data_IF_853855554207
#
_entry.id   IF_853855554207
#
_cell.length_a   1.000
_cell.length_b   1.000
_cell.length_c   1.000
_cell.angle_alpha   90.00
_cell.angle_beta   90.00
_cell.angle_gamma   90.00
#
_symmetry.space_group_name_H-M   'P 1'
#
loop_
_entity.id
_entity.type
_entity.pdbx_description
1 polymer ?
#
# COMPACT_ATOMS: atom_id res chain seq x y z
N UNK A 1 6.80 5.72 -30.10
CA UNK A 1 7.15 5.78 -28.49
C UNK A 1 7.57 3.95 -28.57
N UNK A 2 8.52 3.56 -27.78
CA UNK A 2 8.95 2.20 -27.68
C UNK A 2 8.78 1.91 -26.16
N UNK A 3 7.42 1.69 -25.55
CA UNK A 3 7.44 1.84 -24.18
C UNK A 3 8.59 0.55 -23.67
N UNK A 4 9.34 1.10 -22.84
CA UNK A 4 10.09 -0.14 -21.93
C UNK A 4 9.98 -0.26 -20.60
N UNK A 5 9.40 -1.77 -20.22
CA UNK A 5 9.97 -1.66 -18.81
C UNK A 5 11.34 -1.81 -18.20
N UNK A 6 12.22 -2.27 -18.81
CA UNK A 6 13.49 -2.52 -18.44
C UNK A 6 14.33 -1.67 -17.93
N UNK A 7 14.11 -0.12 -19.52
CA UNK A 7 15.05 0.41 -19.05
C UNK A 7 14.80 1.75 -17.76
N UNK A 8 13.71 2.10 -17.35
CA UNK A 8 13.22 2.99 -16.29
C UNK A 8 13.71 1.59 -14.87
N UNK A 9 13.69 0.51 -14.92
CA UNK A 9 14.02 -0.37 -14.07
C UNK A 9 15.80 -0.41 -13.66
N UNK A 10 16.12 -0.28 -14.88
CA UNK A 10 17.91 -0.51 -14.60
C UNK A 10 18.41 0.99 -13.94
N UNK A 11 17.76 2.13 -14.71
CA UNK A 11 17.84 3.73 -14.26
C UNK A 11 17.42 3.79 -13.14
N UNK A 12 16.57 3.09 -12.26
CA UNK A 12 16.07 3.13 -10.71
C UNK A 12 16.81 2.29 -10.28
N UNK A 13 17.56 1.26 -10.59
CA UNK A 13 18.56 0.87 -9.93
C UNK A 13 19.89 1.34 -9.86
N UNK A 14 20.14 1.76 -10.87
CA UNK A 14 21.95 2.56 -10.91
C UNK A 14 21.58 3.52 -9.59
N UNK A 15 20.05 4.89 -10.00
CA UNK A 15 20.31 5.81 -9.07
C UNK A 15 20.27 5.13 -7.62
N UNK A 16 19.64 4.19 -6.84
CA UNK A 16 19.73 3.88 -5.43
C UNK A 16 21.12 3.64 -5.77
N UNK A 17 21.87 2.70 -6.50
CA UNK A 17 22.83 2.26 -5.32
C UNK A 17 23.87 3.23 -5.31
N UNK A 18 23.76 4.22 -6.74
CA UNK A 18 24.40 5.83 -6.37
C UNK A 18 24.40 6.44 -4.90
N UNK A 19 22.72 6.92 -4.83
CA UNK A 19 22.09 7.83 -3.75
C UNK A 19 22.47 7.29 -2.49
N UNK A 20 22.29 5.60 -2.52
CA UNK A 20 22.11 5.05 -1.00
C UNK A 20 23.94 4.31 -0.51
N UNK A 21 24.32 3.78 -1.98
CA UNK A 21 25.77 3.24 -1.35
C UNK A 21 27.32 4.26 -1.97
N UNK A 22 26.86 4.96 -2.45
CA UNK A 22 27.99 5.99 -3.06
C UNK A 22 27.80 7.30 -3.01
N UNK A 23 28.26 8.43 -1.57
CA UNK A 23 28.72 7.62 -0.62
C UNK A 23 27.88 7.09 0.11
N UNK A 24 28.00 5.89 1.22
CA UNK A 24 27.73 5.17 2.44
C UNK A 24 27.60 6.63 3.63
N UNK A 25 26.17 6.91 3.88
CA UNK A 25 25.94 7.67 5.14
C UNK A 25 24.81 6.97 6.06
N UNK A 26 24.81 6.45 6.95
CA UNK A 26 24.30 5.78 7.97
C UNK A 26 23.10 6.89 8.09
N UNK A 27 23.17 8.48 8.53
CA UNK A 27 22.71 9.24 8.69
C UNK A 27 21.74 9.62 7.93
N UNK A 28 21.83 9.23 6.42
CA UNK A 28 21.10 10.06 5.12
C UNK A 28 20.30 8.20 5.19
N UNK A 29 20.69 7.16 5.37
CA UNK A 29 20.76 5.91 5.24
C UNK A 29 18.44 5.89 6.36
N UNK A 30 19.11 6.26 7.73
CA UNK A 30 18.47 6.00 8.67
C UNK A 30 17.12 7.34 8.18
N UNK A 31 17.21 8.44 7.72
CA UNK A 31 16.24 9.29 7.62
C UNK A 31 15.51 9.13 6.16
N UNK A 32 15.74 8.35 5.11
CA UNK A 32 15.52 7.82 3.95
C UNK A 32 14.56 7.23 4.57
N UNK A 33 15.55 6.36 5.46
CA UNK A 33 14.65 4.90 5.80
C UNK A 33 13.41 4.92 6.76
N UNK A 34 13.53 6.19 7.20
CA UNK A 34 12.05 6.73 8.21
C UNK A 34 11.18 7.21 7.19
N UNK A 35 11.50 8.12 5.97
CA UNK A 35 10.54 8.34 5.32
C UNK A 35 10.11 7.59 4.49
N UNK A 36 10.91 6.54 3.82
CA UNK A 36 10.31 5.41 3.08
C UNK A 36 9.45 4.94 4.46
N UNK A 37 9.35 4.40 5.76
CA UNK A 37 8.83 4.17 6.64
C UNK A 37 7.13 4.35 7.19
N UNK A 38 7.29 6.17 6.66
CA UNK A 38 5.96 6.81 7.04
C UNK A 38 5.20 6.87 5.76
N UNK A 39 6.04 7.03 4.64
CA UNK A 39 5.50 6.64 3.31
C UNK A 39 4.61 5.35 3.28
N UNK A 40 5.27 4.02 3.94
CA UNK A 40 4.71 2.46 3.34
C UNK A 40 3.41 2.07 4.92
N UNK A 41 3.31 2.92 6.06
CA UNK A 41 2.83 2.71 7.18
C UNK A 41 1.59 2.17 7.21
N UNK A 42 0.97 2.94 6.18
CA UNK A 42 -0.68 2.06 6.60
C UNK A 42 -1.14 1.62 4.94
N UNK A 43 0.10 1.38 3.37
CA UNK A 43 -0.32 1.23 2.07
C UNK A 43 0.64 0.01 1.53
N UNK A 44 1.86 -0.71 3.14
CA UNK A 44 3.04 -1.50 2.73
C UNK A 44 2.47 -2.78 2.48
N UNK A 45 2.70 -4.00 1.32
CA UNK A 45 2.37 -5.06 1.07
C UNK A 45 2.68 -5.96 2.72
N UNK A 46 2.69 -5.65 3.68
CA UNK A 46 2.43 -6.12 4.93
C UNK A 46 1.41 -5.74 5.82
N UNK A 47 0.42 -4.87 5.48
CA UNK A 47 -0.28 -4.61 6.62
C UNK A 47 -1.65 -5.55 6.34
N UNK A 48 -1.37 -6.43 5.67
CA UNK A 48 -2.28 -7.74 5.40
C UNK A 48 -2.18 -8.39 7.10
N UNK A 49 -2.74 -8.39 8.05
CA UNK A 49 -2.77 -9.09 9.00
C UNK A 49 -2.90 -10.85 8.94
N UNK A 50 -2.30 -11.47 8.73
CA UNK A 50 -1.76 -13.10 8.41
C UNK A 50 -2.19 -13.38 10.06
N UNK A 51 -3.22 -13.56 10.87
CA UNK A 51 -3.74 -14.02 11.85
C UNK A 51 -3.06 -15.89 11.55
N UNK A 52 -1.85 -16.35 12.08
CA UNK A 52 -1.46 -17.64 12.93
C UNK A 52 -2.77 -18.09 13.48
N UNK A 53 -3.55 -18.81 12.82
CA UNK A 53 -4.84 -19.77 14.00
C UNK A 53 -3.94 -21.13 13.64
N UNK A 54 -2.60 -20.95 14.92
CA UNK A 54 -2.49 -22.38 15.24
C UNK A 54 -3.94 -22.78 15.31
N UNK A 55 -4.85 -23.93 15.04
CA UNK A 55 -5.65 -24.24 15.35
C UNK A 55 -5.66 -25.36 15.78
N UNK A 56 -5.66 -26.41 16.92
CA UNK A 56 -6.06 -28.11 16.66
C UNK A 56 -6.86 -28.14 16.29
N UNK A 57 -7.29 -29.20 15.90
CA UNK A 57 -8.00 -30.03 15.09
C UNK A 57 -8.61 -31.18 16.09
N UNK A 58 -9.41 -30.41 17.09
CA UNK A 58 -10.59 -31.19 17.93
C UNK A 58 -11.72 -31.30 17.53
N UNK A 59 -12.62 -32.11 16.78
CA UNK A 59 -13.49 -32.63 16.53
C UNK A 59 -14.04 -32.01 15.49
N UNK A 60 -14.35 -32.57 14.29
CA UNK A 60 -15.19 -32.11 12.91
C UNK A 60 -16.47 -31.90 13.00
N UNK A 61 -17.19 -31.19 13.80
CA UNK A 61 -18.69 -30.75 13.57
C UNK A 61 -18.42 -29.26 13.55
N UNK A 62 -18.30 -28.39 12.22
CA UNK A 62 -18.40 -26.98 12.24
C UNK A 62 -20.01 -26.85 12.19
N UNK A 63 -20.84 -26.68 13.60
CA UNK A 63 -22.08 -26.46 13.17
C UNK A 63 -22.48 -25.07 13.21
N UNK A 64 -23.05 -24.97 11.69
CA UNK A 64 -23.72 -23.63 11.13
C UNK A 64 -24.51 -23.04 11.47
N UNK A 65 -25.19 -23.79 12.89
CA UNK A 65 -26.16 -22.85 13.82
C UNK A 65 -25.42 -22.45 14.55
N UNK A 66 -23.98 -22.74 15.03
CA UNK A 66 -23.21 -21.64 16.29
C UNK A 66 -22.71 -20.55 15.55
N UNK A 67 -22.28 -20.61 14.19
CA UNK A 67 -21.63 -19.62 13.69
C UNK A 67 -23.34 -18.78 12.74
N UNK A 68 -24.21 -19.32 12.23
CA UNK A 68 -25.28 -18.18 11.94
C UNK A 68 -25.79 -17.97 13.90
N UNK A 69 -25.86 -18.52 15.09
CA UNK A 69 -26.32 -17.58 16.20
C UNK A 69 -25.11 -16.56 16.90
N UNK A 70 -23.25 -17.26 16.15
CA UNK A 70 -22.80 -15.84 16.58
C UNK A 70 -22.72 -14.69 17.18
N UNK A 71 -23.59 -13.62 16.04
CA UNK A 71 -23.79 -12.32 16.02
C UNK A 71 -24.62 -11.91 16.89
N UNK A 72 -25.88 -12.78 17.74
CA UNK A 72 -26.71 -12.82 18.99
C UNK A 72 -26.18 -12.99 19.98
N UNK A 73 -24.55 -14.02 20.17
CA UNK A 73 -24.00 -14.52 21.07
C UNK A 73 -23.26 -13.34 21.53
N UNK A 74 -22.51 -12.79 20.29
CA UNK A 74 -21.65 -11.32 20.71
C UNK A 74 -22.63 -10.54 21.23
N UNK A 75 -23.75 -9.78 20.92
CA UNK A 75 -24.60 -9.28 21.42
C UNK A 75 -25.09 -9.23 22.68
N UNK A 76 -25.28 -10.20 22.93
CA UNK A 76 -25.75 -10.83 24.19
C UNK A 76 -24.37 -10.72 25.81
N UNK A 77 -23.24 -11.46 25.32
CA UNK A 77 -22.04 -11.29 25.70
C UNK A 77 -22.17 -9.72 25.88
N UNK A 78 -21.85 -8.82 24.94
CA UNK A 78 -21.51 -7.68 25.04
C UNK A 78 -22.28 -6.75 25.92
N UNK A 79 -23.64 -7.09 25.89
CA UNK A 79 -25.04 -6.07 26.63
C UNK A 79 -24.67 -7.07 28.28
N UNK A 80 -24.14 -8.07 28.40
CA UNK A 80 -23.87 -8.15 29.50
C UNK A 80 -22.92 -7.58 30.63
N UNK A 81 -21.85 -7.42 29.93
CA UNK A 81 -20.75 -6.76 29.96
C UNK A 81 -20.53 -5.38 29.63
N UNK A 82 -21.37 -4.25 30.29
CA UNK A 82 -21.31 -3.25 30.31
C UNK A 82 -19.97 -2.51 30.56
N UNK A 83 -18.87 -2.51 31.16
CA UNK A 83 -17.62 -2.12 31.59
C UNK A 83 -16.90 -3.06 30.17
N UNK A 84 -17.24 -3.35 29.65
CA UNK A 84 -16.24 -4.42 28.59
C UNK A 84 -16.77 -3.59 27.42
N UNK A 85 -18.19 -3.17 26.87
CA UNK A 85 -18.35 -2.68 26.01
C UNK A 85 -17.94 -0.98 25.36
N UNK A 86 -17.65 -0.72 26.83
CA UNK A 86 -17.24 0.64 26.67
C UNK A 86 -15.86 0.74 26.65
N UNK A 87 -15.11 -0.28 27.14
CA UNK A 87 -13.80 -0.53 27.02
C UNK A 87 -13.52 -0.67 25.66
N UNK A 88 -14.08 -1.23 24.93
CA UNK A 88 -13.81 -2.06 23.71
C UNK A 88 -14.26 -1.12 22.52
N UNK A 89 -15.85 -0.18 22.92
CA UNK A 89 -15.46 0.90 22.18
C UNK A 89 -14.14 2.11 22.20
N UNK A 90 -14.26 2.70 23.41
CA UNK A 90 -12.81 3.26 23.42
C UNK A 90 -11.64 2.66 22.53
N UNK A 91 -11.24 1.46 22.70
CA UNK A 91 -10.40 1.14 22.10
C UNK A 91 -10.49 1.08 20.52
N UNK A 92 -11.76 0.55 19.87
CA UNK A 92 -11.81 0.96 18.52
C UNK A 92 -12.11 2.52 17.87
N UNK A 93 -12.45 3.16 18.87
CA UNK A 93 -12.50 4.86 18.85
C UNK A 93 -10.90 5.17 18.54
N UNK A 94 -9.78 5.04 19.40
CA UNK A 94 -8.64 5.04 19.60
C UNK A 94 -7.91 4.33 18.67
N UNK A 95 -8.17 3.18 18.11
CA UNK A 95 -7.46 2.91 16.79
C UNK A 95 -7.85 3.47 15.53
N UNK A 96 -9.05 4.11 15.46
CA UNK A 96 -9.71 4.52 14.30
C UNK A 96 -8.53 5.95 14.48
N UNK A 97 -8.88 7.06 15.33
CA UNK A 97 -7.63 7.91 15.15
C UNK A 97 -6.18 8.00 15.22
N UNK A 98 -5.67 6.54 15.68
CA UNK A 98 -4.62 6.16 15.52
C UNK A 98 -4.35 5.90 13.92
N UNK A 99 -5.24 5.25 13.47
CA UNK A 99 -5.05 4.80 11.51
C UNK A 99 -5.44 6.41 11.13
N UNK A 100 -6.16 7.11 11.41
CA UNK A 100 -6.93 8.25 10.66
C UNK A 100 -5.11 9.26 10.76
N UNK A 101 -4.82 9.76 11.65
CA UNK A 101 -3.30 10.11 12.22
C UNK A 101 -1.70 9.22 11.44
N UNK A 102 -1.94 7.95 11.26
CA UNK A 102 -1.01 7.26 10.68
C UNK A 102 -0.90 7.62 9.01
N UNK A 103 -2.36 7.86 8.51
CA UNK A 103 -2.75 7.98 7.13
C UNK A 103 -2.73 9.53 6.50
N UNK A 104 -2.48 10.51 7.83
CA UNK A 104 -2.11 11.75 7.16
C UNK A 104 -0.67 11.85 7.36
N UNK A 105 -0.12 10.83 8.18
CA UNK A 105 1.45 11.05 8.43
C UNK A 105 1.84 10.36 7.21
N UNK A 106 1.53 9.28 6.54
CA UNK A 106 1.61 8.53 5.53
C UNK A 106 1.98 9.46 4.59
N UNK A 107 0.80 10.34 3.96
CA UNK A 107 0.42 11.14 2.95
C UNK A 107 1.32 12.13 2.96
N UNK A 108 2.09 12.80 4.11
CA UNK A 108 3.42 13.49 3.75
C UNK A 108 4.66 12.97 3.72
N UNK A 109 4.92 11.42 4.11
CA UNK A 109 5.99 10.86 4.15
C UNK A 109 6.61 10.26 2.72
N UNK A 110 5.28 10.48 1.89
CA UNK A 110 5.29 9.91 0.27
C UNK A 110 5.81 11.50 -0.25
N UNK A 111 5.58 13.05 0.32
CA UNK A 111 5.94 13.59 -0.54
C UNK A 111 7.79 14.14 -0.27
N UNK A 112 8.09 13.61 1.54
CA UNK A 112 9.30 13.95 1.44
C UNK A 112 10.14 13.03 0.73
N UNK A 113 9.63 11.75 0.76
CA UNK A 113 10.45 10.72 0.18
C UNK A 113 10.86 11.23 -1.38
N UNK A 114 9.48 11.48 -2.08
CA UNK A 114 9.66 11.55 -3.21
C UNK A 114 10.64 12.76 -3.67
N UNK A 115 10.52 13.99 -2.96
CA UNK A 115 11.62 14.69 -2.96
C UNK A 115 12.93 14.60 -2.51
N UNK A 116 13.45 13.98 -1.54
CA UNK A 116 14.74 13.24 -0.93
C UNK A 116 15.23 12.03 -2.35
N UNK A 117 14.13 11.40 -2.88
CA UNK A 117 14.57 10.42 -4.15
C UNK A 117 15.10 11.52 -5.49
N UNK A 118 14.38 12.37 -5.76
CA UNK A 118 14.78 13.21 -6.51
C UNK A 118 15.55 14.16 -7.06
N UNK A 119 16.17 14.88 -5.32
CA UNK A 119 17.13 15.85 -5.48
C UNK A 119 18.08 14.99 -4.78
N UNK A 120 18.18 13.95 -4.37
CA UNK A 120 19.10 12.42 -3.46
C UNK A 120 19.58 13.71 -2.45
N UNK A 121 18.92 14.55 -2.00
CA UNK A 121 19.09 15.18 -0.39
C UNK A 121 18.36 14.25 0.86
N UNK A 122 18.79 14.22 2.27
CA UNK A 122 18.33 13.81 3.07
C UNK A 122 18.21 14.81 4.04
N UNK A 123 16.92 15.56 3.67
CA UNK A 123 16.36 16.60 4.41
C UNK A 123 14.76 16.31 4.61
N UNK A 124 14.41 16.37 5.88
CA UNK A 124 12.91 16.17 6.58
C UNK A 124 12.06 17.41 6.78
N UNK A 125 12.68 18.08 7.62
CA UNK A 125 12.28 20.03 7.70
C UNK A 125 11.79 20.77 6.81
N UNK A 126 12.11 20.70 5.60
CA UNK A 126 12.06 21.78 4.55
C UNK A 126 11.02 20.87 3.46
N UNK A 127 11.00 19.94 3.25
CA UNK A 127 9.79 19.49 2.29
C UNK A 127 8.62 19.29 3.19
N UNK A 128 8.46 19.54 4.72
CA UNK A 128 7.53 18.87 5.74
C UNK A 128 6.96 20.25 5.31
N UNK A 129 7.23 21.74 5.36
CA UNK A 129 6.13 22.79 5.34
C UNK A 129 5.72 23.15 4.00
N UNK A 130 6.68 22.57 2.70
CA UNK A 130 6.15 22.94 1.43
C UNK A 130 5.03 22.54 0.81
N UNK A 131 5.65 21.09 0.92
CA UNK A 131 3.92 20.25 0.92
C UNK A 131 2.79 19.37 1.56
N UNK A 132 2.81 20.30 2.58
CA UNK A 132 2.02 20.63 3.74
C UNK A 132 0.58 20.24 2.88
N UNK A 133 0.03 20.96 2.28
CA UNK A 133 -1.36 21.76 1.53
C UNK A 133 -1.14 20.16 0.26
N UNK A 134 -0.26 19.82 -0.41
CA UNK A 134 -0.52 18.63 -1.18
C UNK A 134 -0.55 17.66 -0.46
N UNK A 135 -0.11 17.58 0.96
CA UNK A 135 -0.09 16.41 1.66
C UNK A 135 -1.38 16.14 2.34
N UNK A 136 -2.22 17.50 2.71
CA UNK A 136 -3.35 17.58 2.96
C UNK A 136 -4.43 17.09 2.12
N UNK A 137 -4.21 17.24 0.86
CA UNK A 137 -5.04 17.16 0.06
C UNK A 137 -4.91 15.61 -0.14
N UNK A 138 -4.15 14.58 -0.48
CA UNK A 138 -3.87 13.67 -0.64
C UNK A 138 -4.37 12.75 0.32
N UNK A 139 -4.31 13.02 1.57
CA UNK A 139 -4.45 12.73 2.69
C UNK A 139 -6.21 12.47 2.80
N UNK A 140 -6.94 13.83 2.03
CA UNK A 140 -8.64 13.27 2.16
C UNK A 140 -8.73 12.87 1.11
N UNK A 141 -7.98 12.17 -0.28
CA UNK A 141 -8.46 11.93 -0.90
C UNK A 141 -8.51 10.24 -0.89
N UNK A 142 -7.13 9.89 0.12
CA UNK A 142 -7.29 8.42 0.82
C UNK A 142 -8.40 8.55 2.04
N UNK A 143 -8.74 9.29 2.58
CA UNK A 143 -9.70 9.26 4.25
C UNK A 143 -10.82 8.44 3.19
N UNK A 144 -11.37 9.61 2.08
CA UNK A 144 -12.76 9.05 1.38
C UNK A 144 -12.53 7.52 0.66
N UNK A 145 -11.42 7.56 0.36
CA UNK A 145 -11.64 6.37 -0.44
C UNK A 145 -11.43 5.09 0.74
N UNK A 146 -10.77 5.42 1.42
CA UNK A 146 -10.40 3.74 2.37
C UNK A 146 -11.94 3.91 3.07
N UNK A 147 -12.93 5.11 3.41
CA UNK A 147 -13.81 5.06 4.13
C UNK A 147 -15.07 4.23 2.85
N UNK A 148 -15.14 4.72 1.75
CA UNK A 148 -15.72 4.15 0.89
C UNK A 148 -15.63 2.60 0.41
N UNK A 149 -14.16 2.22 0.38
CA UNK A 149 -13.88 0.94 0.09
C UNK A 149 -14.41 -0.22 1.08
N UNK A 150 -14.34 0.74 2.58
CA UNK A 150 -14.63 -0.20 4.19
C UNK A 150 -16.05 -0.31 3.75
N UNK A 151 -17.29 0.81 3.59
CA UNK A 151 -18.73 0.36 3.27
C UNK A 151 -18.89 -0.82 2.21
N UNK A 152 -18.01 -0.47 0.87
CA UNK A 152 -18.11 -1.71 -0.30
C UNK A 152 -17.83 -2.94 0.26
N UNK A 153 -16.69 -3.11 0.63
CA UNK A 153 -16.45 -4.60 2.11
C UNK A 153 -17.38 -4.82 2.69
N UNK A 154 -17.95 -3.91 3.78
CA UNK A 154 -18.81 -4.45 4.83
C UNK A 154 -20.02 -4.61 4.46
N UNK A 155 -20.79 -4.26 3.02
CA UNK A 155 -21.98 -4.32 2.57
C UNK A 155 -21.27 -5.82 1.58
N UNK A 156 -20.19 -5.95 1.11
CA UNK A 156 -20.10 -7.00 0.26
C UNK A 156 -20.46 -8.75 1.55
N UNK A 157 -19.49 -8.26 2.36
CA UNK A 157 -19.64 -8.98 3.94
C UNK A 157 -20.90 -9.34 4.04
N UNK A 158 -21.94 -8.91 4.20
CA UNK A 158 -23.16 -8.40 4.86
C UNK A 158 -24.06 -9.69 3.73
N UNK A 159 -23.62 -9.69 2.88
CA UNK A 159 -24.29 -10.28 1.35
C UNK A 159 -23.57 -11.12 1.57
N UNK A 160 -22.36 -11.56 1.24
CA UNK A 160 -21.89 -12.79 1.63
C UNK A 160 -22.39 -13.72 3.16
N UNK A 161 -22.82 -13.57 3.55
CA UNK A 161 -22.87 -13.71 5.37
C UNK A 161 -24.44 -14.38 5.30
N UNK A 162 -25.58 -13.59 4.82
CA UNK A 162 -26.95 -13.42 4.09
C UNK A 162 -27.04 -14.97 3.39
N UNK A 163 -26.15 -15.09 2.14
CA UNK A 163 -26.16 -15.98 1.02
C UNK A 163 -25.55 -17.21 1.58
N UNK A 164 -24.64 -17.69 2.86
CA UNK A 164 -24.31 -18.53 3.28
C UNK A 164 -25.43 -19.05 4.40
N UNK A 165 -25.45 -18.48 5.21
CA UNK A 165 -26.78 -18.97 5.86
C UNK A 165 -27.86 -19.22 5.27
N UNK A 166 -28.47 -18.85 4.08
CA UNK A 166 -29.71 -19.06 3.13
C UNK A 166 -29.26 -20.78 2.60
N UNK A 167 -27.65 -20.91 2.34
CA UNK A 167 -27.22 -21.78 1.79
C UNK A 167 -27.00 -23.21 2.71
N UNK A 168 -26.87 -23.23 4.12
CA UNK A 168 -27.01 -23.84 4.75
C UNK A 168 -27.82 -23.89 6.02
N UNK A 169 -28.83 -23.21 5.45
CA UNK A 169 -30.42 -23.54 6.30
C UNK A 169 -31.26 -24.12 5.70
N UNK A 170 -31.00 -23.89 4.24
CA UNK A 170 -31.63 -24.82 3.38
C UNK A 170 -31.49 -25.90 2.55
N UNK A 171 -32.39 -26.75 2.47
CA UNK A 171 -32.27 -28.15 1.31
C UNK A 171 -31.73 -27.55 0.03
N UNK A 172 -30.67 -27.12 -0.01
CA UNK A 172 -29.68 -26.85 -1.19
C UNK A 172 -29.27 -27.99 -1.79
N UNK A 173 -29.13 -28.40 -3.27
CA UNK A 173 -28.09 -29.52 -3.75
C UNK A 173 -26.36 -29.11 -3.56
N UNK A 174 -25.50 -30.05 -3.38
CA UNK A 174 -24.28 -29.88 -3.32
C UNK A 174 -23.95 -29.13 -3.97
N UNK A 175 -24.36 -28.94 -5.89
CA UNK A 175 -23.81 -27.98 -6.84
C UNK A 175 -24.15 -26.60 -6.83
N UNK A 176 -24.95 -26.37 -5.88
CA UNK A 176 -25.42 -24.59 -5.63
C UNK A 176 -24.71 -24.64 -4.75
N UNK A 177 -24.61 -25.44 -3.92
CA UNK A 177 -23.39 -24.83 -2.58
C UNK A 177 -22.11 -24.09 -3.09
N UNK A 178 -21.68 -24.94 -4.20
CA UNK A 178 -20.10 -25.00 -4.62
C UNK A 178 -19.99 -23.85 -5.34
N UNK A 179 -20.70 -23.87 -6.37
CA UNK A 179 -21.00 -22.30 -7.34
C UNK A 179 -21.09 -21.15 -6.75
N UNK A 180 -22.33 -21.13 -5.56
CA UNK A 180 -22.34 -20.12 -4.90
C UNK A 180 -20.57 -19.71 -3.89
N UNK A 181 -20.17 -20.43 -3.36
CA UNK A 181 -18.91 -20.46 -2.65
C UNK A 181 -17.60 -19.71 -3.51
N UNK A 182 -17.77 -20.66 -4.99
CA UNK A 182 -17.20 -20.18 -5.77
C UNK A 182 -17.34 -18.48 -6.41
N UNK A 183 -18.65 -18.07 -6.30
CA UNK A 183 -18.95 -16.94 -6.60
C UNK A 183 -18.49 -16.04 -5.31
N UNK A 184 -18.69 -16.38 -4.29
CA UNK A 184 -18.57 -15.72 -3.29
C UNK A 184 -16.46 -14.96 -3.09
N UNK A 185 -15.90 -16.63 -3.65
CA UNK A 185 -14.21 -15.52 -3.74
C UNK A 185 -13.91 -15.52 -4.62
N UNK A 186 -14.75 -15.37 -5.88
CA UNK A 186 -14.71 -14.75 -7.51
C UNK A 186 -14.62 -13.27 -6.57
N UNK A 187 -16.05 -12.87 -6.05
CA UNK A 187 -16.71 -11.64 -6.15
C UNK A 187 -15.18 -10.84 -4.94
N UNK A 188 -15.03 -11.48 -3.80
CA UNK A 188 -13.61 -10.86 -2.74
C UNK A 188 -12.35 -10.53 -3.82
N UNK A 189 -12.23 -11.62 -4.46
CA UNK A 189 -11.20 -11.32 -5.43
C UNK A 189 -10.83 -10.70 -6.36
N UNK A 190 -12.20 -10.19 -6.87
CA UNK A 190 -12.05 -9.04 -8.08
C UNK A 190 -11.77 -7.57 -7.02
N UNK A 191 -12.78 -7.78 -6.04
CA UNK A 191 -12.67 -6.29 -5.35
C UNK A 191 -11.56 -6.03 -5.00
N UNK A 192 -10.66 -6.66 -4.22
CA UNK A 192 -9.65 -6.83 -3.68
C UNK A 192 -8.21 -6.31 -4.31
N UNK A 193 -8.48 -6.91 -6.03
CA UNK A 193 -7.93 -6.70 -6.98
C UNK A 193 -8.08 -5.38 -7.11
N UNK A 194 -9.42 -4.69 -7.46
CA UNK A 194 -9.56 -3.54 -7.84
C UNK A 194 -9.09 -2.25 -6.87
N UNK A 195 -9.50 -2.38 -5.79
CA UNK A 195 -8.98 -1.82 -4.85
C UNK A 195 -7.38 -1.55 -5.19
N UNK A 196 -6.58 -2.07 -4.71
CA UNK A 196 -5.02 -2.75 -5.02
C UNK A 196 -4.50 -1.89 -6.09
N UNK A 197 -5.24 -2.14 -7.48
CA UNK A 197 -5.12 -0.96 -8.83
C UNK A 197 -5.14 0.57 -8.40
N UNK A 198 -6.43 0.80 -7.58
CA UNK A 198 -6.41 2.15 -7.95
C UNK A 198 -5.48 2.85 -6.99
N UNK A 199 -4.79 2.02 -5.79
CA UNK A 199 -4.16 2.12 -4.47
C UNK A 199 -2.54 2.22 -5.18
N UNK A 200 -2.44 1.42 -6.02
CA UNK A 200 -1.09 1.15 -6.55
C UNK A 200 -0.78 2.75 -7.96
N UNK A 201 -1.74 3.22 -8.62
CA UNK A 201 -2.12 3.96 -9.84
C UNK A 201 -1.91 5.02 -8.75
N UNK A 202 -2.58 5.58 -7.75
CA UNK A 202 -2.38 6.79 -6.68
C UNK A 202 -0.77 7.02 -6.06
N UNK A 203 -0.44 5.91 -5.92
CA UNK A 203 0.84 6.25 -5.68
C UNK A 203 1.73 6.46 -6.58
N UNK A 204 1.94 5.06 -7.55
CA UNK A 204 3.14 4.87 -8.45
C UNK A 204 3.11 6.71 -9.72
N UNK A 205 1.90 7.26 -9.69
CA UNK A 205 1.33 8.17 -11.00
C UNK A 205 0.78 9.23 -10.39
N UNK A 206 -0.29 8.97 -9.70
CA UNK A 206 -0.90 10.23 -9.27
C UNK A 206 -0.12 11.67 -8.03
N UNK A 207 0.57 10.59 -7.32
CA UNK A 207 1.47 11.23 -6.12
C UNK A 207 2.59 12.11 -7.43
N UNK A 208 3.76 11.41 -7.88
CA UNK A 208 4.30 12.18 -8.81
C UNK A 208 3.78 13.33 -9.68
N UNK A 209 1.99 13.19 -10.11
CA UNK A 209 1.92 14.21 -11.14
C UNK A 209 1.50 15.36 -9.82
N UNK A 210 0.69 15.20 -8.83
CA UNK A 210 0.61 16.27 -7.66
C UNK A 210 1.84 16.72 -7.46
N UNK A 211 2.64 16.06 -7.11
CA UNK A 211 4.62 16.51 -6.92
C UNK A 211 4.82 18.05 -8.29
N UNK A 212 4.95 17.55 -9.36
CA UNK A 212 5.11 18.33 -10.20
C UNK A 212 4.31 19.26 -10.52
N UNK A 213 3.14 19.48 -10.89
CA UNK A 213 2.36 20.39 -10.99
C UNK A 213 1.59 21.63 -9.89
N UNK A 214 1.81 20.58 -8.58
CA UNK A 214 1.39 21.44 -6.97
C UNK A 214 0.07 21.50 -7.27
N UNK A 215 -0.61 20.03 -7.96
CA UNK A 215 -2.28 20.05 -7.90
C UNK A 215 -2.79 19.23 -6.78
N UNK A 216 -3.90 19.32 -6.22
CA UNK A 216 -4.64 18.53 -5.29
C UNK A 216 -4.67 16.92 -5.74
N UNK A 217 -5.27 15.75 -5.14
CA UNK A 217 -5.35 14.76 -5.83
C UNK A 217 -6.53 14.53 -6.66
N UNK A 218 -7.61 15.29 -6.58
CA UNK A 218 -8.72 14.98 -7.63
C UNK A 218 -8.39 15.28 -9.26
N UNK A 219 -7.42 16.54 -8.74
CA UNK A 219 -7.24 17.31 -10.44
C UNK A 219 -6.05 16.59 -11.04
N UNK A 220 -5.05 15.84 -10.30
CA UNK A 220 -4.07 15.00 -10.68
C UNK A 220 -4.71 13.61 -11.35
N UNK A 221 -5.69 13.01 -10.83
CA UNK A 221 -6.84 12.18 -11.38
C UNK A 221 -7.19 12.64 -12.34
N UNK A 222 -7.48 13.47 -13.17
CA UNK A 222 -8.53 13.76 -14.35
C UNK A 222 -7.36 14.13 -15.14
N UNK A 223 -6.17 14.55 -14.61
CA UNK A 223 -5.07 14.38 -15.74
C UNK A 223 -4.60 13.00 -15.99
N UNK A 224 -4.44 12.14 -15.09
CA UNK A 224 -4.72 10.82 -15.32
C UNK A 224 -4.84 10.13 -16.00
N UNK A 225 -6.39 9.96 -15.71
CA UNK A 225 -7.52 9.42 -16.17
C UNK A 225 -7.45 9.17 -17.98
N UNK A 226 -7.49 10.51 -18.52
CA UNK A 226 -7.62 10.69 -19.97
C UNK A 226 -6.07 9.35 -20.56
N UNK A 227 -4.95 9.47 -19.83
CA UNK A 227 -3.70 8.97 -20.37
C UNK A 227 -3.77 7.29 -19.90
N UNK A 228 -4.52 7.02 -19.03
CA UNK A 228 -4.83 5.90 -18.77
C UNK A 228 -5.99 4.68 -19.72
N UNK A 229 -6.59 5.61 -20.31
CA UNK A 229 -8.16 5.60 -21.15
C UNK A 229 -7.51 5.49 -22.23
N UNK A 230 -6.30 6.03 -23.19
CA UNK A 230 -5.42 6.08 -23.84
C UNK A 230 -4.82 4.38 -24.21
N UNK A 231 -4.21 4.67 -22.90
CA UNK A 231 -2.90 3.48 -23.12
C UNK A 231 -3.22 2.44 -21.88
N UNK A 232 -4.82 1.71 -21.80
CA UNK A 232 -5.00 0.77 -20.52
C UNK A 232 -4.48 -0.44 -20.88
N UNK A 233 -3.61 -1.15 -21.80
CA UNK A 233 -2.89 -2.06 -21.83
C UNK A 233 -1.34 -2.48 -21.05
N UNK A 234 -1.04 -0.88 -20.91
CA UNK A 234 0.54 -0.12 -20.97
C UNK A 234 0.44 -0.24 -19.34
N UNK A 235 -1.01 -0.23 -18.84
CA UNK A 235 -1.17 0.44 -17.30
C UNK A 235 -1.28 -0.61 -16.43
N UNK A 236 -2.09 -1.75 -17.11
CA UNK A 236 -2.53 -2.95 -16.43
C UNK A 236 -1.11 -4.14 -16.78
N UNK A 237 -0.47 -4.40 -17.77
CA UNK A 237 0.96 -4.59 -17.79
C UNK A 237 1.83 -4.10 -16.74
N UNK A 238 1.85 -2.63 -16.58
CA UNK A 238 2.77 -2.07 -15.14
C UNK A 238 2.31 -2.79 -13.77
N UNK A 239 1.00 -2.71 -13.91
CA UNK A 239 0.35 -3.66 -12.60
C UNK A 239 0.75 -5.08 -12.32
N UNK A 240 1.06 -5.67 -13.50
CA UNK A 240 1.21 -7.23 -13.31
C UNK A 240 2.76 -6.95 -13.27
N UNK A 241 3.48 -6.43 -13.32
CA UNK A 241 5.35 -6.00 -13.85
C UNK A 241 5.83 -5.84 -12.00
N UNK A 242 4.77 -4.90 -11.44
CA UNK A 242 5.00 -4.74 -10.31
C UNK A 242 5.01 -5.71 -9.16
N UNK A 243 3.42 -6.25 -9.20
CA UNK A 243 3.09 -7.60 -8.62
C UNK A 243 4.23 -8.76 -9.15
N UNK A 244 4.97 -8.78 -10.35
CA UNK A 244 5.99 -9.69 -9.85
C UNK A 244 6.84 -9.33 -9.23
N UNK A 245 7.69 -7.92 -9.49
CA UNK A 245 8.87 -7.67 -8.77
C UNK A 245 8.64 -7.94 -7.12
N UNK A 246 7.59 -7.53 -6.42
CA UNK A 246 6.57 -7.88 -5.44
C UNK A 246 7.15 -9.33 -5.23
N UNK A 247 6.27 -10.20 -5.71
CA UNK A 247 6.85 -11.29 -5.44
C UNK A 247 7.97 -11.71 -5.32
N UNK A 248 9.48 -11.47 -6.62
CA UNK A 248 10.34 -11.12 -6.33
C UNK A 248 11.18 -11.06 -5.22
N UNK A 249 10.84 -10.11 -4.44
CA UNK A 249 11.42 -9.42 -2.93
C UNK A 249 10.70 -9.96 -2.18
N UNK A 250 9.69 -10.42 -1.85
CA UNK A 250 9.04 -11.41 -1.19
C UNK A 250 10.23 -12.80 -1.04
N UNK A 251 9.65 -13.30 -1.92
CA UNK A 251 10.63 -14.64 -2.15
C UNK A 251 12.70 -14.44 -1.48
N UNK A 252 13.09 -13.36 -1.83
CA UNK A 252 14.42 -12.77 -1.32
C UNK A 252 13.94 -12.57 -0.03
N UNK A 253 13.01 -12.03 0.59
CA UNK A 253 12.99 -11.96 2.04
C UNK A 253 12.87 -13.06 2.54
N UNK A 254 12.27 -14.03 2.24
CA UNK A 254 12.06 -15.92 2.90
C UNK A 254 13.31 -16.26 2.90
N UNK A 255 13.84 -16.26 1.81
CA UNK A 255 15.11 -17.12 1.39
C UNK A 255 15.96 -16.09 2.48
N UNK A 256 16.02 -15.03 2.45
CA UNK A 256 17.16 -14.62 3.87
C UNK A 256 16.50 -14.70 4.98
N UNK A 257 15.47 -14.87 5.59
CA UNK A 257 14.73 -15.13 6.74
C UNK A 257 15.57 -16.61 7.12
N UNK A 258 15.26 -17.31 6.22
CA UNK A 258 15.25 -19.12 6.41
C UNK A 258 17.25 -19.33 6.48
N UNK A 259 18.14 -18.22 5.59
CA UNK A 259 19.88 -17.96 5.66
C UNK A 259 19.70 -17.68 7.63
N UNK A 260 18.94 -16.87 7.78
CA UNK A 260 19.60 -16.39 8.97
C UNK A 260 18.82 -16.85 10.17
N UNK A 261 18.50 -18.13 10.22
CA UNK A 261 17.65 -19.10 11.49
C UNK A 261 16.64 -18.06 11.72
N UNK A 262 15.47 -17.96 11.41
CA UNK A 262 14.27 -17.10 11.98
C UNK A 262 14.92 -15.63 12.42
N UNK A 263 15.94 -15.00 12.75
CA UNK A 263 16.72 -14.26 13.61
C UNK A 263 16.04 -12.61 12.53
N UNK A 264 16.05 -13.19 11.45
CA UNK A 264 16.17 -11.89 10.17
C UNK A 264 14.71 -11.64 9.86
N UNK A 265 13.62 -12.52 10.47
CA UNK A 265 12.04 -12.20 10.84
C UNK A 265 11.26 -11.94 12.09
N UNK A 266 12.31 -11.85 12.85
CA UNK A 266 12.29 -11.47 14.10
C UNK A 266 12.79 -9.34 14.07
N UNK A 267 13.60 -9.75 12.73
CA UNK A 267 14.45 -7.94 12.81
C UNK A 267 13.02 -7.34 11.83
N UNK A 268 12.54 -8.28 10.92
CA UNK A 268 11.87 -7.54 10.36
C UNK A 268 10.36 -7.64 10.27
N UNK A 269 9.94 -7.91 11.88
CA UNK A 269 8.49 -7.17 12.33
C UNK A 269 8.76 -6.50 12.96
N UNK A 270 10.00 -6.34 13.49
CA UNK A 270 10.39 -4.81 14.15
C UNK A 270 9.77 -3.63 13.00
N UNK A 271 8.59 -2.57 12.60
CA UNK A 271 8.08 -2.00 11.61
C UNK A 271 9.29 -1.04 10.56
N UNK A 272 9.91 -0.17 11.78
CA UNK A 272 10.96 0.41 11.55
C UNK A 272 12.44 -0.19 10.81
N UNK A 273 12.86 -1.23 11.79
CA UNK A 273 13.56 -1.93 10.80
C UNK A 273 13.11 -2.17 9.34
N UNK A 274 12.04 -3.46 9.35
CA UNK A 274 11.60 -3.75 7.87
C UNK A 274 11.70 -2.92 6.66
N UNK A 275 11.33 -1.69 7.03
CA UNK A 275 10.70 -0.48 6.41
C UNK A 275 13.01 0.29 5.68
N UNK A 276 13.74 -0.02 6.73
CA UNK A 276 14.87 0.57 6.37
C UNK A 276 15.64 -0.32 5.77
N UNK A 277 15.12 -1.73 5.96
CA UNK A 277 16.17 -2.79 5.41
C UNK A 277 14.93 -2.94 3.64
N UNK A 278 14.17 -2.48 3.59
CA UNK A 278 13.73 -2.56 2.72
C UNK A 278 13.74 -1.75 1.80
N UNK A 279 14.25 -0.50 2.40
CA UNK A 279 14.72 0.88 1.61
C UNK A 279 15.38 0.82 0.02
N UNK A 280 16.28 0.18 0.13
CA UNK A 280 16.86 -0.01 -2.03
C UNK A 280 15.80 -0.65 -2.56
N UNK A 281 14.76 -1.51 -1.84
CA UNK A 281 13.98 -1.76 -2.71
C UNK A 281 12.83 -0.44 -2.93
N UNK A 282 12.27 -0.05 -1.74
CA UNK A 282 11.33 0.52 -2.37
C UNK A 282 11.74 2.41 -3.24
N UNK A 283 12.78 2.60 -2.81
CA UNK A 283 13.69 3.59 -3.49
C UNK A 283 13.72 3.55 -5.36
N UNK A 284 13.70 1.82 -5.45
CA UNK A 284 14.03 1.49 -7.28
C UNK A 284 12.59 1.49 -7.29
N UNK A 285 11.58 0.90 -6.81
CA UNK A 285 10.04 1.25 -7.12
C UNK A 285 9.74 2.39 -7.20
N UNK A 286 10.04 3.49 -6.55
CA UNK A 286 10.18 5.09 -6.41
C UNK A 286 10.36 5.44 -8.12
N UNK A 287 11.71 5.19 -8.39
CA UNK A 287 12.03 5.93 -9.32
C UNK A 287 12.23 5.04 -10.76
N UNK A 288 11.23 3.84 -10.38
CA UNK A 288 10.81 3.27 -11.22
C UNK A 288 9.73 3.45 -12.08
N UNK A 289 8.50 3.86 -11.20
CA UNK A 289 7.00 4.42 -11.45
C UNK A 289 7.37 5.73 -12.08
N UNK A 290 8.51 6.30 -11.46
CA UNK A 290 8.60 7.88 -11.94
C UNK A 290 9.46 7.85 -13.43
N UNK A 291 10.56 7.27 -13.64
CA UNK A 291 10.86 7.00 -14.98
C UNK A 291 9.67 6.33 -15.79
N UNK A 292 8.99 5.44 -15.61
CA UNK A 292 7.58 5.02 -16.35
C UNK A 292 6.87 6.36 -16.93
N UNK A 293 6.52 7.17 -15.97
CA UNK A 293 5.65 8.26 -16.15
C UNK A 293 6.56 9.12 -17.46
N UNK A 294 7.56 9.31 -17.42
CA UNK A 294 8.17 10.20 -18.48
C UNK A 294 8.25 9.62 -19.54
N UNK A 295 8.02 8.48 -19.69
CA UNK A 295 7.87 8.31 -21.27
C UNK A 295 7.19 8.36 -22.01
N UNK A 296 5.84 8.86 -21.45
CA UNK A 296 4.72 9.58 -22.00
C UNK A 296 4.33 10.56 -22.15
N UNK A 297 5.50 11.83 -21.85
CA UNK A 297 5.63 12.89 -22.33
C UNK A 297 6.66 14.17 -21.44
N UNK A 298 7.09 15.13 -21.96
CA UNK A 298 8.27 16.05 -21.23
C UNK A 298 7.36 16.25 -20.59
N UNK A 299 5.81 16.72 -20.31
CA UNK A 299 5.27 17.08 -19.05
C UNK A 299 5.12 16.74 -18.29
N UNK A 300 5.87 15.53 -17.74
CA UNK A 300 6.28 14.32 -16.80
C UNK A 300 7.59 14.52 -16.64
N UNK A 301 8.41 14.70 -17.32
CA UNK A 301 10.10 14.68 -16.38
C UNK A 301 10.13 15.12 -14.67
N UNK A 302 10.13 14.95 -14.28
CA UNK A 302 10.79 14.80 -13.15
C UNK A 302 12.12 15.25 -12.05
N UNK A 303 12.88 14.33 -13.27
CA UNK A 303 14.42 13.99 -12.72
C UNK A 303 14.83 15.72 -13.33
N UNK A 304 15.45 16.11 -12.65
CA UNK A 304 16.68 17.37 -12.93
C UNK A 304 17.73 16.89 -14.31
N UNK A 305 17.20 17.80 -15.16
CA UNK A 305 18.44 17.46 -16.51
C UNK A 305 19.72 17.47 -15.73
N UNK A 306 20.56 16.51 -15.68
CA UNK A 306 21.84 16.58 -15.73
C UNK A 306 22.93 18.22 -15.91
N UNK A 307 22.38 18.60 -16.77
CA UNK A 307 23.14 20.21 -16.95
C UNK A 307 23.35 21.16 -15.61
N UNK A 308 22.17 20.99 -14.98
CA UNK A 308 22.20 22.18 -13.64
C UNK A 308 22.38 21.41 -12.68
N UNK A 309 22.82 20.28 -12.07
CA UNK A 309 24.25 19.69 -11.45
C UNK A 309 25.82 19.77 -11.79
N UNK A 310 25.78 20.03 -13.31
CA UNK A 310 27.32 20.82 -13.27
C UNK A 310 27.01 22.07 -12.99
N UNK A 311 26.17 22.70 -12.68
CA UNK A 311 26.70 24.57 -12.75
C UNK A 311 26.49 24.20 -10.79
N UNK A 312 26.00 23.62 -10.04
CA UNK A 312 26.24 24.08 -8.28
C UNK A 312 27.44 23.54 -8.09
N UNK A 313 27.82 22.91 -8.54
CA UNK A 313 29.40 21.93 -8.58
C UNK A 313 30.58 22.98 -9.00
N UNK A 314 30.35 24.00 -9.80
CA UNK A 314 31.62 24.89 -9.97
C UNK A 314 31.28 26.70 -9.29
N UNK A 315 30.35 26.44 -8.37
CA UNK A 315 30.35 27.43 -8.23
C UNK A 315 30.12 27.49 -6.08
N UNK A 316 30.41 26.25 -5.67
CA UNK A 316 30.82 25.93 -4.50
C UNK A 316 31.94 25.29 -4.38
#
# INVERSE_FOLDING_TARGET
MNISYSDPLSLAWTRMKKALFQPFDLSKWFTIGFTAFLATLIGGPGSGGGGNYSQNYGDNNLDWEEIANFPQIAWQWLMENSLWFSLIIVGVVLLFIILVVLTWLSSRGKFMFLENVIHDKAEVSKPWHDYKKLGDSLFSWRLIFGVVSFIIIMLSLMFSFVVVVNLFSGYSSIPTKVFSIMGLVLQFTILMTMISYISLFLDSFVVPIMYKHKIPASQAWDRFLPLLSKYPWYFLLYGIFVFALWIIVVIGIVLFGLFTCCIGFLLLVIPFIGSVVILPVTYTFRVFSVGFLEQFGEDFTLFPNVEETNIELTEG
#
